data_IF_406705751722
#
_entry.id   IF_406705751722
#
_cell.length_a   1.000
_cell.length_b   1.000
_cell.length_c   1.000
_cell.angle_alpha   90.00
_cell.angle_beta   90.00
_cell.angle_gamma   90.00
#
_symmetry.space_group_name_H-M   'P 1'
#
loop_
_entity.id
_entity.type
_entity.pdbx_description
1 polymer ?
#
# COMPACT_ATOMS: atom_id res chain seq x y z
N UNK A 1 10.28 -23.51 -6.99
CA UNK A 1 9.95 -23.89 -8.70
C UNK A 1 11.35 -24.11 -9.13
N UNK A 2 12.17 -23.78 -8.60
CA UNK A 2 13.90 -23.90 -9.74
C UNK A 2 13.96 -24.93 -9.53
N UNK A 3 13.96 -26.24 -8.07
CA UNK A 3 14.37 -27.60 -8.41
C UNK A 3 13.28 -28.34 -9.04
N UNK A 4 12.10 -27.92 -9.13
CA UNK A 4 10.55 -28.58 -9.36
C UNK A 4 10.39 -29.07 -11.40
N UNK A 5 11.11 -27.89 -11.68
CA UNK A 5 10.91 -27.77 -13.07
C UNK A 5 11.78 -28.79 -13.92
N UNK A 6 13.03 -29.06 -13.42
CA UNK A 6 13.99 -30.08 -13.67
C UNK A 6 13.53 -31.33 -13.74
N UNK A 7 12.59 -31.31 -12.66
CA UNK A 7 12.20 -33.09 -11.85
C UNK A 7 11.20 -33.20 -12.74
N UNK A 8 10.19 -32.24 -13.20
CA UNK A 8 9.13 -32.31 -14.22
C UNK A 8 9.45 -32.92 -15.50
N UNK A 9 10.74 -31.87 -16.40
CA UNK A 9 11.45 -32.17 -17.45
C UNK A 9 11.98 -33.73 -17.37
N UNK A 10 12.11 -33.63 -16.39
CA UNK A 10 13.00 -35.73 -16.64
C UNK A 10 14.57 -35.23 -16.46
N UNK A 11 14.83 -33.94 -16.01
CA UNK A 11 16.39 -33.80 -15.87
C UNK A 11 17.33 -33.64 -14.45
N UNK A 12 16.14 -34.24 -13.50
CA UNK A 12 16.85 -34.50 -12.30
C UNK A 12 15.84 -35.39 -11.65
N UNK A 13 15.95 -36.38 -10.98
CA UNK A 13 15.41 -37.75 -10.24
C UNK A 13 14.24 -37.35 -8.99
N UNK A 14 14.92 -36.38 -8.17
CA UNK A 14 14.20 -35.42 -7.68
C UNK A 14 14.57 -34.10 -6.96
N UNK A 15 14.06 -33.80 -6.16
CA UNK A 15 13.78 -32.53 -5.80
C UNK A 15 15.10 -32.52 -4.64
N UNK A 16 15.76 -31.98 -4.63
CA UNK A 16 17.06 -31.35 -3.39
C UNK A 16 16.73 -31.12 -2.18
N UNK A 17 15.91 -29.83 -2.18
CA UNK A 17 15.08 -29.21 -1.19
C UNK A 17 13.26 -30.17 -0.89
N UNK A 18 12.54 -30.74 -1.68
CA UNK A 18 12.12 -31.12 -1.25
C UNK A 18 12.09 -32.17 0.40
N UNK A 19 13.15 -32.62 0.55
CA UNK A 19 13.24 -33.03 1.94
C UNK A 19 13.04 -32.37 3.12
N UNK A 20 13.49 -30.54 2.99
CA UNK A 20 13.28 -30.23 3.85
C UNK A 20 12.11 -29.90 5.03
N UNK A 21 10.96 -29.95 4.07
CA UNK A 21 9.96 -30.23 4.57
C UNK A 21 9.20 -30.72 5.91
N UNK A 22 10.05 -31.87 6.22
CA UNK A 22 9.58 -33.30 6.56
C UNK A 22 10.15 -32.88 8.30
N UNK A 23 10.64 -32.10 8.63
CA UNK A 23 11.42 -32.74 10.12
C UNK A 23 10.31 -31.53 11.25
N UNK A 24 9.11 -31.89 11.67
CA UNK A 24 8.40 -31.50 12.31
C UNK A 24 9.16 -31.04 13.69
N UNK A 25 10.48 -30.31 13.90
CA UNK A 25 10.70 -29.81 15.05
C UNK A 25 10.11 -28.86 14.61
N UNK A 26 9.29 -27.86 16.07
CA UNK A 26 8.82 -27.06 16.24
C UNK A 26 9.63 -26.29 16.99
N UNK A 27 11.01 -25.68 16.39
CA UNK A 27 11.60 -24.98 16.98
C UNK A 27 10.89 -23.90 17.81
N UNK A 28 11.92 -23.27 18.68
CA UNK A 28 11.52 -22.51 19.70
C UNK A 28 11.04 -21.42 19.45
N UNK A 29 9.53 -21.14 19.81
CA UNK A 29 8.73 -20.09 19.63
C UNK A 29 9.49 -19.24 20.23
N UNK A 30 10.44 -18.31 19.38
CA UNK A 30 11.76 -17.34 20.21
C UNK A 30 10.17 -16.05 21.01
N UNK A 31 10.19 -16.07 22.15
CA UNK A 31 9.53 -14.78 22.98
C UNK A 31 9.66 -13.73 22.28
N UNK A 32 8.62 -13.00 21.49
CA UNK A 32 8.23 -11.91 21.65
C UNK A 32 8.83 -11.17 22.51
N UNK A 33 10.52 -10.38 21.89
CA UNK A 33 10.47 -9.59 23.22
C UNK A 33 12.53 -9.33 22.69
N UNK A 34 12.98 -10.07 22.02
CA UNK A 34 14.68 -9.76 21.45
C UNK A 34 14.41 -9.39 20.01
N UNK A 35 14.64 -8.04 19.27
CA UNK A 35 14.88 -8.30 17.67
C UNK A 35 16.24 -9.08 17.81
N UNK A 36 16.25 -10.24 17.70
CA UNK A 36 17.22 -11.06 17.28
C UNK A 36 17.99 -10.59 15.66
N UNK A 37 19.23 -9.54 15.48
CA UNK A 37 19.24 -9.17 14.09
C UNK A 37 19.42 -10.82 13.61
N UNK A 38 19.27 -10.22 12.08
CA UNK A 38 19.19 -11.74 11.58
C UNK A 38 20.46 -11.82 11.10
N UNK A 39 21.26 -13.51 11.51
CA UNK A 39 22.42 -13.48 11.78
C UNK A 39 22.73 -13.91 9.55
N UNK A 40 21.85 -13.88 9.19
CA UNK A 40 21.73 -13.95 7.77
C UNK A 40 22.38 -12.60 7.10
N UNK A 41 21.38 -11.47 7.26
CA UNK A 41 21.39 -10.18 7.04
C UNK A 41 21.88 -9.19 8.03
N UNK A 42 23.15 -8.66 8.21
CA UNK A 42 23.47 -7.78 9.61
C UNK A 42 23.05 -6.72 9.09
N UNK A 43 23.01 -6.51 7.71
CA UNK A 43 22.31 -5.01 7.05
C UNK A 43 20.59 -4.69 7.12
N UNK A 44 20.16 -5.85 7.70
CA UNK A 44 18.84 -5.82 7.06
C UNK A 44 18.23 -4.64 7.93
N UNK A 45 17.45 -3.63 7.48
CA UNK A 45 16.30 -2.70 8.16
C UNK A 45 15.74 -3.33 9.52
N UNK A 46 16.12 -3.27 10.39
CA UNK A 46 15.61 -3.41 11.78
C UNK A 46 14.15 -2.63 11.91
N UNK A 47 13.22 -3.14 12.34
CA UNK A 47 11.81 -2.49 12.81
C UNK A 47 12.12 -1.53 13.86
N UNK A 48 11.71 -0.33 13.98
CA UNK A 48 11.45 0.88 15.08
C UNK A 48 11.03 0.29 16.38
N UNK A 49 11.82 0.47 17.34
CA UNK A 49 12.19 0.11 18.71
C UNK A 49 10.58 0.92 19.27
N UNK A 50 9.92 0.79 20.47
CA UNK A 50 8.45 1.70 20.68
C UNK A 50 9.37 2.96 20.79
N UNK A 51 10.79 2.81 21.46
CA UNK A 51 11.13 4.33 21.62
C UNK A 51 11.55 4.74 20.57
N UNK A 52 12.01 4.49 19.19
CA UNK A 52 12.76 4.92 18.69
C UNK A 52 11.25 5.54 17.49
N UNK A 53 10.56 4.84 18.09
CA UNK A 53 8.67 5.01 17.11
C UNK A 53 8.50 6.31 17.62
N UNK A 54 8.29 6.37 19.34
CA UNK A 54 8.27 7.61 19.71
C UNK A 54 8.69 8.92 19.33
N UNK A 55 9.47 8.46 19.22
CA UNK A 55 11.17 9.45 18.99
C UNK A 55 10.89 10.43 17.25
N UNK A 56 10.23 9.21 16.88
CA UNK A 56 10.30 9.17 15.65
C UNK A 56 9.19 10.52 15.36
N UNK A 57 7.80 10.13 15.70
CA UNK A 57 6.75 11.32 16.00
C UNK A 57 6.63 11.91 16.43
N UNK A 58 7.43 12.41 17.46
CA UNK A 58 8.25 13.67 17.70
C UNK A 58 8.73 14.61 17.06
N UNK A 59 9.81 13.97 16.29
CA UNK A 59 10.70 14.57 15.47
C UNK A 59 9.36 15.37 14.35
N UNK A 60 8.59 14.02 13.71
CA UNK A 60 8.03 14.86 12.85
C UNK A 60 6.66 15.49 13.11
N UNK A 61 6.85 15.48 14.36
CA UNK A 61 5.68 16.72 15.53
C UNK A 61 6.41 17.91 14.84
N UNK A 62 7.42 18.23 15.38
CA UNK A 62 8.21 19.38 15.69
C UNK A 62 8.53 19.89 13.89
N UNK A 63 9.14 18.82 12.78
CA UNK A 63 8.94 19.28 11.77
C UNK A 63 8.04 19.93 11.24
N UNK A 64 6.46 19.86 11.19
CA UNK A 64 5.55 19.82 10.44
C UNK A 64 4.78 20.91 11.81
N UNK A 65 5.26 21.08 13.19
CA UNK A 65 4.93 22.39 13.76
C UNK A 65 4.94 23.66 13.57
N UNK A 66 5.80 24.03 12.58
CA UNK A 66 6.79 25.66 12.14
C UNK A 66 6.12 25.84 11.00
N UNK A 67 5.59 24.99 9.96
CA UNK A 67 5.08 24.84 8.35
C UNK A 67 4.30 25.76 8.65
N UNK A 68 4.20 26.86 8.04
CA UNK A 68 2.87 27.38 7.88
C UNK A 68 2.31 27.16 6.38
N UNK A 69 2.63 25.98 5.99
CA UNK A 69 2.23 25.31 4.69
C UNK A 69 1.31 24.17 4.65
N UNK A 70 0.42 24.05 4.23
CA UNK A 70 -0.63 22.85 4.22
C UNK A 70 0.25 21.23 3.66
N UNK A 71 1.22 21.49 2.78
CA UNK A 71 1.85 20.52 1.74
C UNK A 71 2.45 19.08 2.81
N UNK A 72 3.23 20.31 3.72
CA UNK A 72 3.87 19.17 4.59
C UNK A 72 2.93 18.39 5.71
N UNK A 73 1.89 18.57 6.11
CA UNK A 73 0.51 18.30 6.84
C UNK A 73 0.11 16.91 6.09
N UNK A 74 -0.04 17.02 4.74
CA UNK A 74 -0.84 15.31 3.95
C UNK A 74 -0.21 14.43 4.36
N UNK A 75 1.40 14.55 3.87
CA UNK A 75 2.28 13.69 3.95
C UNK A 75 2.73 12.57 5.39
N UNK A 76 2.07 13.65 6.40
CA UNK A 76 2.25 13.42 8.19
C UNK A 76 1.24 12.13 8.10
N UNK A 77 -0.12 12.74 7.61
CA UNK A 77 -1.04 12.12 7.54
C UNK A 77 -1.02 10.68 7.02
N UNK A 78 -0.62 10.90 5.91
CA UNK A 78 -0.15 9.72 5.26
C UNK A 78 0.36 8.30 5.72
N UNK A 79 1.89 8.88 6.47
CA UNK A 79 2.35 8.35 7.51
C UNK A 79 1.82 7.55 8.65
N UNK A 80 1.14 8.12 8.93
CA UNK A 80 0.69 8.14 10.11
C UNK A 80 -0.80 7.33 9.67
N UNK A 81 -1.71 6.96 8.95
CA UNK A 81 -2.39 6.13 8.49
C UNK A 81 -1.60 4.72 7.72
N UNK A 82 -0.44 4.86 7.33
CA UNK A 82 -0.06 4.09 6.69
C UNK A 82 0.81 2.79 7.81
N UNK A 83 0.94 3.07 8.99
CA UNK A 83 1.46 2.49 10.25
C UNK A 83 0.64 2.07 11.15
N UNK A 84 -0.49 3.19 11.09
CA UNK A 84 -2.05 2.30 11.35
C UNK A 84 -2.31 1.29 11.19
N UNK A 85 -2.44 1.08 9.82
CA UNK A 85 -2.88 0.12 9.38
C UNK A 85 -2.01 -0.73 8.51
N UNK A 86 -0.97 -1.13 8.85
CA UNK A 86 0.15 -1.85 8.44
C UNK A 86 0.37 -1.84 7.13
N UNK A 87 -0.20 -0.86 6.25
CA UNK A 87 -0.32 -1.07 5.23
C UNK A 87 0.76 -0.90 4.06
N UNK A 88 0.36 -1.58 3.07
CA UNK A 88 1.58 -1.41 1.96
C UNK A 88 1.62 0.20 1.54
N UNK A 89 2.76 1.36 0.87
CA UNK A 89 1.85 2.46 0.52
C UNK A 89 1.18 3.01 -0.21
N UNK A 90 0.94 1.99 -1.51
CA UNK A 90 -0.04 1.67 -2.10
C UNK A 90 -1.46 1.75 -1.86
N UNK A 91 -1.72 0.61 -0.40
CA UNK A 91 -2.72 0.33 -0.35
C UNK A 91 -3.13 1.30 0.45
N UNK A 92 -2.41 2.34 1.75
CA UNK A 92 -2.56 3.28 2.74
C UNK A 92 -3.46 4.66 1.36
N UNK A 93 -2.71 4.58 0.11
CA UNK A 93 -3.07 6.24 -0.58
C UNK A 93 -4.64 5.54 -1.33
N UNK A 94 -4.86 4.40 -1.43
CA UNK A 94 -5.75 4.20 -2.59
C UNK A 94 -7.43 3.89 -1.37
N UNK A 95 -7.08 4.22 -0.13
CA UNK A 95 -8.18 4.31 0.80
C UNK A 95 -9.14 5.07 0.44
N UNK A 96 -10.44 5.05 0.48
CA UNK A 96 -11.57 5.92 0.42
C UNK A 96 -12.41 6.22 1.73
N UNK A 97 -12.85 7.50 1.50
CA UNK A 97 -14.18 7.33 2.56
C UNK A 97 -15.37 6.52 2.99
N UNK A 98 -15.39 5.51 2.24
CA UNK A 98 -16.17 5.08 2.39
C UNK A 98 -15.48 3.30 2.89
N UNK A 99 -14.35 3.20 2.40
CA UNK A 99 -13.38 2.65 3.51
C UNK A 99 -13.41 2.57 5.11
N UNK A 100 -13.71 3.54 5.86
CA UNK A 100 -13.32 4.56 7.00
C UNK A 100 -15.06 4.11 7.88
N UNK A 101 -14.67 3.17 8.61
CA UNK A 101 -15.93 3.29 9.84
C UNK A 101 -15.89 4.00 10.62
N UNK A 102 -16.38 5.39 11.13
CA UNK A 102 -16.13 6.25 11.99
C UNK A 102 -16.40 5.69 13.52
N UNK A 103 -17.81 5.11 13.55
CA UNK A 103 -18.05 4.54 15.16
C UNK A 103 -17.57 3.69 15.42
N UNK A 104 -16.72 2.86 14.52
CA UNK A 104 -16.38 1.24 14.63
C UNK A 104 -15.23 1.55 15.17
N UNK A 105 -14.60 2.83 14.69
CA UNK A 105 -12.94 3.03 14.65
C UNK A 105 -12.30 1.86 14.30
N UNK A 106 -12.50 1.41 12.50
CA UNK A 106 -11.93 0.82 11.82
C UNK A 106 -12.08 1.70 10.50
N UNK A 107 -10.74 1.11 9.33
CA UNK A 107 -10.45 1.23 8.44
C UNK A 107 -10.00 -0.41 7.59
N UNK A 108 -11.11 -0.43 6.50
CA UNK A 108 -10.86 -1.44 5.24
C UNK A 108 -10.21 -0.99 4.20
N UNK A 109 -9.19 -2.14 4.03
CA UNK A 109 -8.14 -2.19 3.42
C UNK A 109 -8.65 -2.64 2.08
N UNK A 110 -9.36 -1.77 0.98
CA UNK A 110 -10.09 -2.47 -0.48
C UNK A 110 -9.43 -2.40 -1.45
N UNK A 111 -8.73 -1.69 -1.44
CA UNK A 111 -7.36 -0.96 -2.95
C UNK A 111 -5.97 -0.86 -2.80
N UNK A 112 -6.06 -0.75 -3.63
CA UNK A 112 -4.28 -0.38 -4.69
C UNK A 112 -4.43 0.31 -5.15
N UNK A 113 -3.04 1.18 -5.27
CA UNK A 113 -3.24 2.19 -6.18
C UNK A 113 -1.59 1.18 -6.99
N UNK A 114 -1.93 1.24 -8.40
CA UNK A 114 -0.82 0.51 -9.30
C UNK A 114 -0.69 1.62 -10.34
N UNK A 115 0.81 2.02 -10.57
CA UNK A 115 1.88 2.68 -11.27
C UNK A 115 1.99 1.15 -12.06
N UNK A 116 2.06 1.22 -13.56
CA UNK A 116 2.22 0.53 -14.34
C UNK A 116 2.48 1.47 -15.70
N UNK A 117 3.46 0.30 -16.88
CA UNK A 117 3.43 0.99 -18.39
C UNK A 117 2.47 -0.10 -18.94
N UNK A 118 1.11 0.45 -19.91
CA UNK A 118 0.30 -0.46 -20.17
C UNK A 118 0.17 -0.29 -21.50
N UNK A 119 -0.64 -1.00 -22.38
CA UNK A 119 -0.80 -0.30 -23.93
C UNK A 119 -2.22 0.68 -23.78
N UNK A 120 -2.71 0.95 -24.70
CA UNK A 120 -4.13 2.00 -24.98
C UNK A 120 -5.00 1.21 -24.83
N UNK A 121 -5.30 0.26 -25.76
CA UNK A 121 -6.30 -1.02 -25.38
C UNK A 121 -6.15 -1.48 -24.35
N UNK A 122 -5.24 -1.79 -23.22
CA UNK A 122 -4.73 -2.39 -22.07
C UNK A 122 -6.22 -1.06 -20.85
N UNK A 123 -4.97 0.05 -21.08
CA UNK A 123 -5.96 1.23 -20.20
C UNK A 123 -7.47 1.11 -20.10
N UNK A 124 -8.06 1.19 -21.45
CA UNK A 124 -9.28 1.30 -21.75
C UNK A 124 -9.81 -0.16 -21.05
N UNK A 125 -9.71 -1.22 -21.24
CA UNK A 125 -9.94 -2.30 -20.86
C UNK A 125 -10.14 -2.47 -19.40
N UNK A 126 -9.08 -1.46 -18.54
CA UNK A 126 -8.52 -1.48 -16.88
C UNK A 126 -9.60 -0.57 -16.65
N UNK A 127 -10.13 0.61 -17.39
CA UNK A 127 -11.36 1.62 -17.02
C UNK A 127 -12.10 0.89 -17.00
N UNK A 128 -12.72 0.01 -17.73
CA UNK A 128 -14.17 -0.67 -18.28
C UNK A 128 -14.28 -1.83 -17.18
N UNK A 129 -13.40 -2.73 -16.85
CA UNK A 129 -13.05 -3.77 -16.22
C UNK A 129 -13.46 -3.49 -14.96
N UNK A 130 -12.99 -2.11 -14.11
CA UNK A 130 -12.55 -1.61 -12.83
C UNK A 130 -13.79 -0.41 -12.55
N UNK A 131 -14.46 -0.30 -13.94
CA UNK A 131 -15.35 0.89 -13.77
C UNK A 131 -14.94 2.06 -13.09
N UNK A 132 -13.61 2.71 -13.39
CA UNK A 132 -12.81 3.25 -12.72
C UNK A 132 -13.51 4.63 -12.59
N UNK A 133 -14.02 5.83 -12.15
CA UNK A 133 -14.07 7.39 -12.13
C UNK A 133 -12.55 7.80 -12.83
N UNK A 134 -13.18 8.93 -13.08
CA UNK A 134 -11.97 10.67 -13.33
C UNK A 134 -11.18 9.99 -12.42
N UNK A 135 -11.32 10.61 -11.69
CA UNK A 135 -9.87 10.75 -10.42
C UNK A 135 -8.92 9.69 -10.10
N UNK A 136 -9.35 8.81 -10.47
CA UNK A 136 -9.13 6.97 -10.19
C UNK A 136 -8.22 7.11 -10.93
N UNK A 137 -7.77 6.94 -12.02
CA UNK A 137 -6.83 6.78 -13.09
C UNK A 137 -6.02 8.11 -13.42
N UNK A 138 -4.88 7.97 -13.88
CA UNK A 138 -4.34 9.17 -13.78
C UNK A 138 -3.19 8.49 -15.48
N UNK A 139 -3.47 8.96 -16.88
CA UNK A 139 -2.42 8.98 -17.87
C UNK A 139 -1.82 9.88 -18.43
N UNK A 140 -0.90 9.72 -18.61
CA UNK A 140 0.41 10.89 -19.31
C UNK A 140 0.02 11.27 -20.41
N UNK A 141 -0.38 12.45 -21.27
CA UNK A 141 -0.68 13.24 -22.16
C UNK A 141 -2.36 12.79 -22.35
N UNK A 142 -2.30 13.11 -23.67
CA UNK A 142 -3.70 12.59 -24.98
C UNK A 142 -3.60 11.67 -25.32
N UNK A 143 -3.42 10.61 -24.41
CA UNK A 143 -3.51 9.60 -24.85
C UNK A 143 -4.62 8.69 -25.50
N UNK A 144 -5.77 9.10 -26.09
CA UNK A 144 -6.45 8.93 -26.39
C UNK A 144 -6.26 8.98 -27.98
N UNK A 145 -5.44 9.78 -28.41
CA UNK A 145 -5.17 10.15 -29.54
C UNK A 145 -3.97 9.03 -30.18
N UNK A 146 -3.84 7.91 -29.17
CA UNK A 146 -2.32 7.24 -29.39
C UNK A 146 -2.92 5.82 -30.29
N UNK A 147 -2.30 5.42 -30.79
CA UNK A 147 -2.65 3.94 -31.08
C UNK A 147 -2.99 2.91 -30.45
N UNK A 148 -3.78 1.84 -30.21
CA UNK A 148 -4.29 0.91 -29.37
C UNK A 148 -2.86 0.01 -28.52
N UNK A 149 -1.81 -0.01 -29.55
CA UNK A 149 -0.96 -0.79 -29.32
C UNK A 149 0.16 0.00 -28.98
N UNK A 150 0.69 1.28 -28.98
CA UNK A 150 0.98 2.44 -27.90
C UNK A 150 1.29 2.38 -26.49
N UNK A 151 2.70 1.98 -26.10
CA UNK A 151 2.94 1.83 -24.17
C UNK A 151 2.76 3.34 -23.55
N UNK A 152 1.61 3.50 -22.98
CA UNK A 152 1.71 4.58 -22.04
C UNK A 152 1.81 4.52 -20.78
N UNK A 153 2.70 4.97 -19.75
CA UNK A 153 2.34 5.28 -18.47
C UNK A 153 1.29 5.58 -17.20
N UNK A 154 0.56 4.44 -16.94
CA UNK A 154 -0.69 5.01 -16.28
C UNK A 154 -0.80 4.36 -14.50
N UNK A 155 -1.24 5.39 -13.70
CA UNK A 155 -1.65 5.49 -12.56
C UNK A 155 -2.88 4.77 -12.67
N UNK A 156 -3.70 3.92 -11.96
CA UNK A 156 -4.83 3.92 -11.13
C UNK A 156 -5.11 2.72 -9.90
N UNK A 157 -6.47 2.98 -9.45
CA UNK A 157 -7.01 2.21 -7.92
C UNK A 157 -7.59 1.15 -8.63
N UNK A 158 -6.76 -0.15 -8.35
CA UNK A 158 -7.27 -1.46 -8.36
C UNK A 158 -8.29 -1.72 -6.97
N UNK A 159 -9.77 -1.94 -7.25
CA UNK A 159 -10.06 -2.22 -6.35
C UNK A 159 -10.76 -3.55 -5.52
N UNK A 160 -8.98 -3.61 -5.60
CA UNK A 160 -8.21 -5.06 -4.56
C UNK A 160 -7.13 -4.94 -4.53
N UNK A 161 -6.64 -5.25 -3.44
CA UNK A 161 -5.02 -5.11 -3.04
C UNK A 161 -4.27 -6.48 -3.56
N UNK A 162 -4.58 -7.68 -3.83
CA UNK A 162 -4.24 -8.49 -5.15
C UNK A 162 -5.17 -9.52 -5.59
N UNK A 163 -5.86 -10.07 -4.68
CA UNK A 163 -7.38 -10.71 -4.80
C UNK A 163 -8.41 -10.03 -3.70
N UNK A 164 -9.82 -10.14 -4.50
CA UNK A 164 -10.91 -10.27 -3.10
C UNK A 164 -10.75 -10.70 -1.11
N UNK A 165 -9.65 -11.67 -1.94
CA UNK A 165 -9.60 -12.13 -0.37
C UNK A 165 -8.84 -11.75 0.26
N UNK A 166 -8.00 -10.68 -0.35
CA UNK A 166 -6.91 -10.11 0.18
C UNK A 166 -7.19 -8.81 1.08
N UNK A 167 -8.25 -8.41 1.08
CA UNK A 167 -8.91 -7.36 1.51
C UNK A 167 -9.26 -7.90 3.27
N UNK A 168 -8.85 -6.24 3.93
CA UNK A 168 -9.04 -6.61 5.72
C UNK A 168 -9.15 -5.18 6.10
N UNK A 169 -9.88 -5.68 7.39
CA UNK A 169 -10.83 -4.42 8.08
C UNK A 169 -9.42 -4.08 9.30
N UNK A 170 -9.21 -3.10 9.36
CA UNK A 170 -8.06 -2.89 11.07
C UNK A 170 -8.57 -1.99 12.01
N UNK A 171 -8.56 -2.05 12.86
CA UNK A 171 -9.04 -1.35 14.08
C UNK A 171 -7.84 -0.42 13.93
N UNK A 172 -8.21 0.72 14.10
CA UNK A 172 -7.03 2.14 14.49
C UNK A 172 -7.41 2.69 15.46
N UNK A 173 -6.50 3.88 16.06
CA UNK A 173 -6.24 4.29 17.40
C UNK A 173 -7.23 5.61 17.19
N UNK A 174 -7.45 6.67 18.45
CA UNK A 174 -8.36 7.54 18.56
C UNK A 174 -7.15 8.56 17.66
N UNK A 175 -6.56 8.63 17.83
CA UNK A 175 -5.48 9.97 17.00
C UNK A 175 -5.61 9.64 15.75
N UNK A 176 -5.47 8.11 14.60
CA UNK A 176 -5.19 8.21 13.49
C UNK A 176 -7.12 8.51 13.02
N UNK A 177 -8.09 8.13 13.92
CA UNK A 177 -9.60 8.38 13.45
C UNK A 177 -9.90 10.19 13.45
N UNK A 178 -8.75 10.89 14.59
CA UNK A 178 -9.06 12.30 15.33
C UNK A 178 -8.19 12.80 13.30
N UNK A 179 -7.33 12.13 13.17
CA UNK A 179 -6.57 12.65 11.64
C UNK A 179 -8.05 12.77 10.53
N UNK A 180 -8.23 11.15 10.27
CA UNK A 180 -9.35 11.08 9.47
C UNK A 180 -10.41 11.73 9.09
N UNK A 181 -11.03 12.57 10.40
CA UNK A 181 -11.82 13.00 10.66
C UNK A 181 -11.66 14.81 9.88
N UNK A 182 -10.92 15.25 10.74
CA UNK A 182 -10.33 16.50 10.49
C UNK A 182 -9.86 16.49 8.62
N UNK A 183 -9.60 15.22 8.21
CA UNK A 183 -9.40 15.56 6.64
C UNK A 183 -10.49 15.51 6.08
N UNK A 184 -11.24 14.56 6.84
CA UNK A 184 -13.03 14.39 6.01
C UNK A 184 -13.82 15.42 5.80
N UNK A 185 -13.52 16.80 7.20
CA UNK A 185 -14.01 17.75 6.99
C UNK A 185 -13.74 18.71 6.11
N UNK A 186 -11.67 18.87 5.94
CA UNK A 186 -11.02 19.41 4.86
C UNK A 186 -11.31 19.22 3.38
N UNK A 187 -12.08 17.71 3.22
CA UNK A 187 -12.52 17.13 1.56
C UNK A 187 -13.46 18.10 1.00
N UNK A 188 -13.19 18.36 -0.24
CA UNK A 188 -13.70 19.23 -0.92
C UNK A 188 -15.21 18.03 -1.19
N UNK A 189 -16.42 18.57 -1.43
CA UNK A 189 -17.63 18.20 -2.07
C UNK A 189 -17.12 16.66 -3.24
N UNK A 190 -17.47 15.49 -3.42
CA UNK A 190 -17.52 14.52 -4.02
C UNK A 190 -15.75 14.33 -4.15
N UNK A 191 -14.75 14.68 -3.31
CA UNK A 191 -13.65 13.55 -3.45
C UNK A 191 -13.69 12.68 -1.97
N UNK A 192 -13.88 10.94 -3.06
CA UNK A 192 -13.85 9.53 -2.74
C UNK A 192 -12.98 9.48 -1.90
N UNK A 193 -11.17 9.66 -2.58
CA UNK A 193 -9.96 9.25 -1.53
C UNK A 193 -9.66 10.15 -0.22
N UNK A 194 -9.31 9.59 0.44
CA UNK A 194 -8.46 9.86 2.00
C UNK A 194 -7.34 11.07 1.22
N UNK A 195 -6.87 10.57 0.01
CA UNK A 195 -4.86 10.68 0.14
C UNK A 195 -5.14 11.34 -1.65
N UNK A 196 -5.69 12.81 -2.02
CA UNK A 196 -5.30 12.83 -3.51
C UNK A 196 -3.86 13.92 -3.35
N UNK A 197 -4.15 13.94 -4.86
CA UNK A 197 -2.76 14.89 -5.09
C UNK A 197 -3.38 16.04 -5.33
N UNK A 198 -2.71 16.75 -5.98
CA UNK A 198 -2.82 18.64 -5.50
C UNK A 198 -3.82 19.08 -6.53
N UNK A 199 -4.10 17.94 -7.39
CA UNK A 199 -4.92 18.53 -8.72
C UNK A 199 -6.04 17.68 -8.50
N UNK A 200 -6.21 16.71 -7.21
CA UNK A 200 -7.74 15.80 -7.49
C UNK A 200 -7.32 14.52 -7.59
N UNK A 201 -6.49 13.90 -8.25
CA UNK A 201 -6.21 12.82 -9.10
C UNK A 201 -5.55 11.93 -8.04
N UNK A 202 -5.28 10.59 -8.12
CA UNK A 202 -4.56 9.45 -7.21
C UNK A 202 -2.99 9.84 -7.47
N UNK A 203 -2.24 9.80 -6.47
CA UNK A 203 -1.33 10.04 -5.98
C UNK A 203 -0.45 8.66 -6.50
N UNK A 204 0.51 9.59 -7.59
CA UNK A 204 1.72 8.33 -8.76
C UNK A 204 3.18 8.18 -7.39
N UNK A 205 3.63 7.08 -7.92
CA UNK A 205 5.07 6.75 -7.75
C UNK A 205 5.52 7.11 -8.65
N UNK A 206 6.20 7.85 -8.63
CA UNK A 206 7.47 8.71 -9.29
C UNK A 206 8.23 7.62 -9.54
#
# INVERSE_FOLDING_TARGET
MTFQMPVEDGLLDFNPVAAVKSNGRVGPRRKAGQAAVNPYFPDEPQPLTPDEMRRYWELEAARFANSANRTPKRYRDYTKLAYALAARPSEAVAVRWDDVDFPAGTVTIAGTIVDCSLRVWQVRKVIDDYQLAEHEIVVRGDWHEFDDQAVVTVAFRQPFTKTRGSMRTIKVDVGCLAMLRGRKIAAAPGEELVFLSRVGKILRAN
#
